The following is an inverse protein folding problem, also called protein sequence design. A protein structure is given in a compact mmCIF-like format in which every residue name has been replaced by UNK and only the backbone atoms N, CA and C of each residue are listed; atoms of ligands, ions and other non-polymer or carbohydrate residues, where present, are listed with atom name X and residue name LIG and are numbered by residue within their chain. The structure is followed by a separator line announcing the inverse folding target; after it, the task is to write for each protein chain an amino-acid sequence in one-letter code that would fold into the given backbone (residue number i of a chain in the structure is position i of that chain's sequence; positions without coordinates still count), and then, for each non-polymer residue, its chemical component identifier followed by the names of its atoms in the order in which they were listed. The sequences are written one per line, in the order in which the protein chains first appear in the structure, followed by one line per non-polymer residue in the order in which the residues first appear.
data_IF_670764564682
#
_entry.id   IF_670764564682
#
_cell.length_a   1.000
_cell.length_b   1.000
_cell.length_c   1.000
_cell.angle_alpha   90.00
_cell.angle_beta   90.00
_cell.angle_gamma   90.00
#
_symmetry.space_group_name_H-M   'P 1'
#
loop_
_entity.id
_entity.type
_entity.pdbx_description
1 polymer ?
#
# COMPACT_ATOMS: atom_id res chain seq x y z
N UNK A 1 -12.09 -3.37 4.95
CA UNK A 1 -11.31 -2.83 6.59
C UNK A 1 -10.51 -1.64 5.57
N UNK A 2 -11.03 -0.45 5.72
CA UNK A 2 -10.19 1.14 5.38
C UNK A 2 -8.81 0.82 5.59
N UNK A 3 -8.27 1.35 4.01
CA UNK A 3 -6.46 1.53 4.30
C UNK A 3 -6.45 2.09 3.25
N UNK A 4 -5.92 3.54 4.12
CA UNK A 4 -5.10 4.07 3.52
C UNK A 4 -3.68 3.71 3.08
N UNK A 5 -3.13 3.54 1.54
CA UNK A 5 -2.13 3.10 0.74
C UNK A 5 -1.55 4.35 0.52
N UNK A 6 -0.16 4.15 0.90
CA UNK A 6 1.10 4.74 0.88
C UNK A 6 2.28 4.41 0.52
N UNK A 7 3.39 4.84 -0.94
CA UNK A 7 4.22 4.35 -1.20
C UNK A 7 5.17 5.04 -0.48
N UNK A 8 6.80 4.29 -0.13
CA UNK A 8 7.78 5.10 0.21
C UNK A 8 8.71 4.76 -0.52
N UNK A 9 9.29 5.83 -1.29
CA UNK A 9 11.14 5.38 -2.42
C UNK A 9 11.94 5.52 -0.88
N UNK A 10 12.78 5.02 -1.90
CA UNK A 10 14.38 4.69 -1.24
C UNK A 10 14.93 5.66 -0.55
N UNK A 11 14.49 7.29 -0.97
CA UNK A 11 14.44 8.10 -0.24
C UNK A 11 13.99 9.09 0.41
N UNK A 12 13.10 8.10 0.83
CA UNK A 12 12.13 8.55 2.37
C UNK A 12 10.84 8.91 1.43
N UNK A 13 11.04 9.87 0.57
CA UNK A 13 9.54 9.94 -0.36
C UNK A 13 8.46 9.62 -0.27
N UNK A 14 6.92 10.22 0.43
CA UNK A 14 5.78 9.41 0.16
C UNK A 14 5.02 9.84 -0.44
N UNK A 15 4.70 8.72 -1.71
CA UNK A 15 3.30 9.37 -2.40
C UNK A 15 1.51 8.39 -1.38
N UNK A 16 1.04 9.19 -1.61
CA UNK A 16 -0.31 8.67 -1.13
C UNK A 16 -1.43 8.60 -2.25
N UNK A 17 -1.77 6.99 -2.30
CA UNK A 17 -2.58 6.37 -3.57
C UNK A 17 -3.94 7.06 -2.76
N UNK A 18 -4.55 7.26 -1.51
CA UNK A 18 -5.45 7.20 -1.19
C UNK A 18 -5.82 6.03 -0.25
N UNK A 19 -6.95 5.69 -0.14
CA UNK A 19 -8.06 5.21 0.87
C UNK A 19 -8.72 3.74 0.17
N UNK A 20 -8.53 2.71 0.17
CA UNK A 20 -8.90 1.18 -0.50
C UNK A 20 -9.58 0.46 0.67
N UNK A 21 -10.93 0.39 0.38
CA UNK A 21 -11.52 -0.66 0.87
C UNK A 21 -11.03 -2.56 0.92
N UNK A 22 -10.32 -3.18 1.75
CA UNK A 22 -9.67 -4.38 1.17
C UNK A 22 -10.71 -5.35 2.09
N UNK A 23 -10.45 -6.49 1.42
CA UNK A 23 -11.18 -7.77 2.29
C UNK A 23 -10.52 -8.47 3.37
N UNK A 24 -8.69 -8.43 3.15
CA UNK A 24 -7.87 -8.43 3.79
C UNK A 24 -6.40 -7.67 3.63
N UNK A 25 -5.79 -7.39 4.41
CA UNK A 25 -4.55 -7.11 4.38
C UNK A 25 -3.24 -7.84 3.54
N UNK A 26 -2.65 -7.41 1.96
CA UNK A 26 -1.93 -8.08 1.86
C UNK A 26 -0.34 -8.23 2.85
N UNK A 27 0.31 -9.76 2.34
CA UNK A 27 1.20 -10.25 3.13
C UNK A 27 2.30 -9.28 2.91
N UNK A 28 3.50 -9.36 3.42
CA UNK A 28 4.62 -8.29 3.23
C UNK A 28 5.55 -8.68 2.30
N UNK A 29 6.17 -7.92 1.26
CA UNK A 29 6.92 -8.68 0.12
C UNK A 29 5.82 -8.98 -1.31
N UNK A 30 4.17 -8.96 -0.92
CA UNK A 30 3.57 -9.53 -1.68
C UNK A 30 3.24 -7.86 -3.02
N UNK A 31 3.18 -8.53 -4.12
CA UNK A 31 2.39 -7.06 -5.21
C UNK A 31 1.09 -6.60 -4.63
N UNK A 32 0.95 -5.07 -4.28
CA UNK A 32 -0.68 -4.28 -4.44
C UNK A 32 -0.74 -3.33 -5.86
N UNK A 33 -1.74 -3.80 -6.23
CA UNK A 33 -1.91 -3.00 -7.53
C UNK A 33 -2.30 -1.68 -6.98
N UNK A 34 -2.07 -0.51 -7.54
CA UNK A 34 -2.27 0.94 -6.91
C UNK A 34 -3.33 1.33 -8.08
N UNK A 35 -3.11 0.57 -9.41
CA UNK A 35 -3.95 0.89 -10.22
C UNK A 35 -3.88 -0.30 -11.46
N UNK A 36 -4.78 -0.09 -13.10
CA UNK A 36 -4.54 -1.49 -14.00
C UNK A 36 -3.22 -1.69 -14.24
N UNK A 37 -2.64 -0.71 -13.81
CA UNK A 37 -1.08 -1.09 -14.91
C UNK A 37 0.08 -0.95 -13.66
N UNK A 38 -0.26 -0.49 -12.90
CA UNK A 38 0.75 -0.22 -11.37
C UNK A 38 0.86 -0.90 -10.38
N UNK A 39 1.71 -2.22 -10.26
CA UNK A 39 1.92 -2.41 -8.25
C UNK A 39 3.59 -1.75 -8.06
N UNK A 40 3.13 -2.34 -6.42
CA UNK A 40 4.13 -2.28 -5.49
C UNK A 40 4.25 -3.34 -4.66
N UNK A 41 5.24 -3.37 -3.78
CA UNK A 41 5.38 -4.55 -2.79
C UNK A 41 5.17 -3.93 -1.58
N UNK A 42 3.73 -4.55 -1.06
CA UNK A 42 3.66 -4.43 0.29
C UNK A 42 4.85 -4.74 1.54
N UNK A 43 5.46 -3.02 2.33
CA UNK A 43 6.53 -3.54 2.82
C UNK A 43 5.70 -3.58 4.59
N UNK A 44 4.73 -3.03 4.98
CA UNK A 44 3.91 -2.60 6.29
C UNK A 44 2.83 -2.86 6.24
N UNK A 45 2.09 -2.57 7.32
CA UNK A 45 1.10 -2.42 7.75
C UNK A 45 0.78 -1.67 9.18
N UNK A 46 -0.17 -1.21 9.53
CA UNK A 46 -0.09 -0.26 10.63
C UNK A 46 -2.00 -0.06 11.28
N UNK A 47 -2.06 -0.61 12.66
CA UNK A 47 -3.55 -0.06 12.76
C UNK A 47 -3.90 -1.26 13.74
N UNK A 48 -5.60 -0.56 13.34
CA UNK A 48 -6.21 0.61 12.79
C UNK A 48 -6.25 1.77 14.03
N UNK A 49 -6.16 2.23 13.36
CA UNK A 49 -6.22 3.92 14.28
C UNK A 49 -7.66 4.32 15.41
N UNK A 50 -8.03 5.26 15.68
CA UNK A 50 -8.98 5.82 16.54
C UNK A 50 -10.47 5.65 15.78
N UNK A 51 -10.33 5.98 13.90
CA UNK A 51 -11.06 5.75 13.16
C UNK A 51 -11.62 4.54 12.09
N UNK A 52 -10.35 3.61 12.68
CA UNK A 52 -10.41 2.35 12.50
C UNK A 52 -10.08 2.14 11.04
N UNK A 53 -8.96 3.27 10.65
CA UNK A 53 -8.43 3.67 9.40
C UNK A 53 -6.94 2.32 9.70
N UNK A 54 -6.58 1.52 8.75
CA UNK A 54 -5.46 1.09 8.67
C UNK A 54 -4.54 1.47 7.81
N UNK A 55 -3.25 1.12 7.89
CA UNK A 55 -2.64 2.21 6.63
C UNK A 55 -1.22 1.00 6.14
N UNK A 56 -1.14 1.06 4.80
CA UNK A 56 -0.02 0.02 4.13
C UNK A 56 0.68 0.89 3.89
N UNK A 57 1.87 0.47 3.54
CA UNK A 57 3.29 1.18 3.41
C UNK A 57 3.77 0.14 2.47
N UNK A 58 3.82 0.90 1.04
CA UNK A 58 4.28 0.39 -0.16
C UNK A 58 5.79 0.68 -0.22
N UNK A 59 6.48 -0.55 -1.52
CA UNK A 59 8.17 -0.03 -1.07
C UNK A 59 8.54 -0.73 -2.70
N UNK A 60 10.03 -0.13 -3.24
CA UNK A 60 10.58 -0.48 -4.61
C UNK A 60 9.86 0.24 -5.45
N UNK A 61 10.46 -0.24 -6.72
CA UNK A 61 10.37 0.21 -7.90
C UNK A 61 8.43 -0.21 -8.76
N UNK A 62 7.85 0.82 -9.15
CA UNK A 62 6.43 0.24 -9.81
C UNK A 62 6.53 -0.63 -10.90
N UNK A 63 6.24 -2.12 -10.71
CA UNK A 63 5.90 -3.24 -11.28
C UNK A 63 5.06 -3.21 -11.86
N UNK A 64 5.07 -3.41 -13.67
CA UNK A 64 4.01 -3.53 -14.41
C UNK A 64 2.79 -4.59 -14.49
N UNK A 65 1.73 -4.36 -14.53
CA UNK A 65 0.51 -5.99 -14.57
C UNK A 65 0.78 -6.39 -16.10
N UNK A 66 1.05 -7.83 -15.64
CA UNK A 66 1.18 -8.18 -17.24
C UNK A 66 -0.47 -8.66 -17.66
#
# INVERSE_FOLDING_TARGET
MKVQVIHENANGERTEFGIYELPHMPPVAEPFPVNSQTFYLARAYFGPDEDGMYQLILEGEPGRMQ
#
